data_IF_128164049592
#
_entry.id   IF_128164049592
#
_cell.length_a   1.000
_cell.length_b   1.000
_cell.length_c   1.000
_cell.angle_alpha   90.00
_cell.angle_beta   90.00
_cell.angle_gamma   90.00
#
_symmetry.space_group_name_H-M   'P 1'
#
loop_
_entity.id
_entity.type
_entity.pdbx_description
1 polymer ?
#
# COMPACT_ATOMS: atom_id res chain seq x y z
N UNK A 1 9.20 12.74 20.00
CA UNK A 1 7.49 11.94 20.22
C UNK A 1 7.94 10.45 19.27
N UNK A 2 7.26 9.56 19.33
CA UNK A 2 7.09 8.15 18.51
C UNK A 2 6.03 8.40 17.88
N UNK A 3 6.54 7.61 16.62
CA UNK A 3 6.10 7.51 15.10
C UNK A 3 5.07 5.93 15.67
N UNK A 4 3.80 6.50 15.13
CA UNK A 4 2.95 5.15 15.81
C UNK A 4 2.65 4.71 14.12
N UNK A 5 1.92 3.55 14.11
CA UNK A 5 0.87 3.25 13.13
C UNK A 5 -0.35 4.19 13.54
N UNK A 6 -0.61 4.74 12.26
CA UNK A 6 -1.96 5.25 12.06
C UNK A 6 -2.97 4.94 11.34
N UNK A 7 -4.65 4.56 11.40
CA UNK A 7 -5.74 4.51 10.72
C UNK A 7 -5.51 5.44 10.13
N UNK A 8 -5.91 5.58 8.52
CA UNK A 8 -6.23 6.72 7.93
C UNK A 8 -7.03 5.51 6.42
N UNK A 9 -7.70 6.79 5.65
CA UNK A 9 -8.50 6.66 4.78
C UNK A 9 -7.86 7.80 3.51
N UNK A 10 -7.43 6.79 2.30
CA UNK A 10 -7.05 7.32 1.11
C UNK A 10 -8.36 7.40 0.32
N UNK A 11 -7.91 8.74 -0.24
CA UNK A 11 -8.97 8.51 -1.46
C UNK A 11 -8.49 7.64 -2.94
N UNK A 12 -10.02 6.89 -2.94
CA UNK A 12 -9.54 6.04 -4.60
C UNK A 12 -10.76 6.47 -5.38
N UNK A 13 -10.28 5.98 -6.54
CA UNK A 13 -11.67 5.83 -7.47
C UNK A 13 -13.01 5.34 -7.44
N UNK A 14 -12.96 4.86 -6.78
CA UNK A 14 -14.73 4.14 -6.14
C UNK A 14 -14.59 4.75 -4.68
N UNK A 15 -14.02 5.77 -4.13
CA UNK A 15 -14.10 6.47 -3.03
C UNK A 15 -12.64 5.80 -1.94
N UNK A 16 -13.30 6.28 -0.83
CA UNK A 16 -12.26 6.00 0.01
C UNK A 16 -11.75 4.58 0.54
N UNK A 17 -10.24 4.45 0.39
CA UNK A 17 -9.85 3.29 0.89
C UNK A 17 -9.13 2.92 2.41
N UNK A 18 -9.42 2.31 2.90
CA UNK A 18 -8.84 2.01 4.93
C UNK A 18 -7.38 1.50 4.72
N UNK A 19 -6.73 1.96 5.20
CA UNK A 19 -5.15 2.05 5.51
C UNK A 19 -4.67 2.14 6.85
N UNK A 20 -3.61 1.54 6.96
CA UNK A 20 -2.59 1.50 7.80
C UNK A 20 -1.37 2.16 7.16
N UNK A 21 -0.57 2.99 8.27
CA UNK A 21 0.45 4.23 7.41
C UNK A 21 1.30 4.05 8.79
N UNK A 22 2.79 3.95 8.70
CA UNK A 22 3.90 4.35 9.37
C UNK A 22 4.87 5.57 8.44
N UNK A 23 5.11 6.51 9.13
CA UNK A 23 6.03 7.43 8.67
C UNK A 23 7.45 7.13 9.24
N UNK A 24 8.42 7.53 8.91
CA UNK A 24 9.99 7.22 9.42
C UNK A 24 9.84 8.49 9.81
N UNK A 25 10.67 8.61 10.71
CA UNK A 25 11.21 9.74 11.48
C UNK A 25 11.87 10.64 10.24
N UNK A 26 13.26 10.43 9.23
CA UNK A 26 13.75 10.58 8.53
C UNK A 26 12.63 11.12 7.42
N UNK A 27 12.62 12.44 6.24
CA UNK A 27 11.84 12.76 5.30
C UNK A 27 12.60 12.21 4.08
N UNK A 28 13.48 11.67 4.19
CA UNK A 28 14.60 10.77 2.96
C UNK A 28 14.61 9.38 3.26
N UNK A 29 13.64 8.87 3.81
CA UNK A 29 13.09 7.53 3.85
C UNK A 29 12.69 7.34 3.19
N UNK A 30 13.16 5.61 2.69
CA UNK A 30 12.30 5.16 1.38
C UNK A 30 10.73 4.95 1.53
N UNK A 31 9.80 4.31 1.04
CA UNK A 31 8.45 4.69 1.19
C UNK A 31 8.12 3.34 0.72
N UNK A 32 7.44 2.31 1.21
CA UNK A 32 6.92 1.23 0.81
C UNK A 32 5.30 1.01 0.68
N UNK A 33 4.81 0.41 -0.07
CA UNK A 33 3.35 -0.20 -0.42
C UNK A 33 3.64 -1.41 -0.37
N UNK A 34 2.27 -2.15 0.56
CA UNK A 34 1.97 -3.26 0.96
C UNK A 34 1.06 -3.93 0.42
N UNK A 35 0.32 -4.63 -0.38
CA UNK A 35 -0.58 -5.34 -0.88
C UNK A 35 -1.33 -6.27 -0.68
N UNK A 36 -2.14 -6.77 -0.52
CA UNK A 36 -3.30 -7.55 0.27
C UNK A 36 -3.32 -9.29 -0.71
N UNK A 37 -3.78 -10.11 -0.23
CA UNK A 37 -3.97 -11.00 -1.34
C UNK A 37 -5.40 -11.13 -1.91
N UNK A 38 -5.81 -11.80 -2.50
CA UNK A 38 -6.97 -11.93 -3.47
C UNK A 38 -8.38 -11.32 -2.40
N UNK A 39 -9.40 -10.13 -2.65
CA UNK A 39 -10.22 -10.19 -1.95
C UNK A 39 -10.87 -10.92 -1.77
N UNK A 40 -11.64 -11.88 -3.03
CA UNK A 40 -12.83 -13.09 -3.18
C UNK A 40 -12.16 -13.90 -2.07
N UNK A 41 -10.78 -13.85 -1.81
CA UNK A 41 -10.84 -15.55 -1.06
C UNK A 41 -10.59 -15.36 0.45
N UNK A 42 -10.94 -14.12 0.87
CA UNK A 42 -10.78 -13.83 2.85
C UNK A 42 -9.49 -13.04 2.60
N UNK A 43 -8.75 -12.27 1.66
CA UNK A 43 -7.48 -11.72 1.30
C UNK A 43 -7.94 -10.28 2.30
N UNK A 44 -6.91 -9.59 2.83
CA UNK A 44 -7.26 -8.16 4.03
C UNK A 44 -6.14 -7.71 3.72
N UNK A 45 -5.65 -6.30 4.04
CA UNK A 45 -4.45 -6.07 4.75
C UNK A 45 -3.75 -6.61 6.11
N UNK A 46 -4.64 -7.23 6.55
CA UNK A 46 -4.39 -7.67 8.01
C UNK A 46 -3.90 -9.13 8.06
N UNK A 47 -3.87 -9.76 6.48
CA UNK A 47 -3.02 -10.72 6.57
C UNK A 47 -2.00 -11.13 6.94
N UNK A 48 -1.35 -12.55 7.21
CA UNK A 48 0.02 -12.25 8.22
C UNK A 48 0.84 -11.88 7.69
N UNK A 49 0.81 -12.33 6.27
CA UNK A 49 2.22 -12.32 5.46
C UNK A 49 2.76 -10.81 5.40
N UNK A 50 1.05 -10.27 5.06
CA UNK A 50 0.79 -8.42 4.84
C UNK A 50 1.19 -7.71 5.84
N UNK A 51 0.73 -7.96 7.36
CA UNK A 51 1.30 -7.75 8.46
C UNK A 51 2.87 -7.86 8.95
N UNK A 52 3.34 -9.22 8.45
CA UNK A 52 4.41 -9.14 8.96
C UNK A 52 5.88 -8.50 7.91
N UNK A 53 5.45 -8.52 6.40
CA UNK A 53 6.44 -7.52 5.66
C UNK A 53 6.22 -5.84 6.16
N UNK A 54 4.87 -5.57 6.28
CA UNK A 54 4.74 -4.00 6.82
C UNK A 54 5.71 -3.84 7.89
N UNK A 55 5.89 -4.95 9.08
CA UNK A 55 6.63 -4.36 10.20
C UNK A 55 8.06 -4.42 10.17
N UNK A 56 8.37 -5.22 8.69
CA UNK A 56 9.70 -5.45 8.58
C UNK A 56 10.55 -4.20 8.06
N UNK A 57 9.37 -3.44 7.30
CA UNK A 57 9.93 -1.95 6.05
C UNK A 57 9.65 -0.88 7.34
N UNK A 58 8.72 -0.89 8.73
CA UNK A 58 8.93 -0.34 9.72
C UNK A 58 10.00 -0.35 10.31
N UNK A 59 10.08 -1.71 10.64
CA UNK A 59 12.06 -2.22 11.44
C UNK A 59 13.27 -1.38 10.95
N UNK A 60 12.94 -1.09 9.70
CA UNK A 60 14.01 -0.87 8.87
C UNK A 60 14.36 0.46 8.09
N UNK A 61 13.56 1.51 8.83
CA UNK A 61 13.33 2.93 8.26
C UNK A 61 12.54 3.28 7.51
N UNK A 62 11.58 2.36 6.72
CA UNK A 62 10.36 2.97 5.81
C UNK A 62 9.61 3.56 6.20
N UNK A 63 9.04 4.67 5.24
CA UNK A 63 7.67 4.94 5.16
C UNK A 63 6.72 3.79 4.91
N UNK A 64 5.97 3.23 5.61
CA UNK A 64 5.04 2.17 4.98
C UNK A 64 3.89 2.29 4.69
N UNK A 65 2.89 1.41 3.73
CA UNK A 65 1.44 1.91 4.14
C UNK A 65 1.06 0.37 3.59
N UNK A 66 -0.18 -0.19 4.33
CA UNK A 66 -0.81 -1.46 3.78
C UNK A 66 -2.55 -0.98 3.52
N UNK A 67 -2.95 -1.41 2.26
CA UNK A 67 -4.48 -1.08 1.96
C UNK A 67 -4.70 -2.19 1.80
N UNK A 68 -6.45 -2.13 1.93
CA UNK A 68 -7.14 -2.78 1.41
C UNK A 68 -7.89 -2.22 0.25
N UNK A 69 -8.05 -3.23 -0.72
CA UNK A 69 -8.49 -2.48 -1.46
C UNK A 69 -9.77 -2.14 -1.78
N UNK A 70 -10.92 -1.94 -2.97
CA UNK A 70 -12.24 -1.46 -2.98
C UNK A 70 -12.90 -2.92 -2.55
N UNK A 71 -13.94 -2.65 -1.95
CA UNK A 71 -14.85 -3.55 -1.54
C UNK A 71 -14.20 -4.59 -0.26
N UNK A 72 -12.94 -4.26 0.36
CA UNK A 72 -12.65 -4.77 1.31
C UNK A 72 -12.59 -4.14 2.67
N UNK A 73 -12.71 -4.63 3.96
CA UNK A 73 -13.12 -4.15 4.96
C UNK A 73 -14.04 -2.76 5.46
N UNK A 74 -13.06 -1.51 5.70
CA UNK A 74 -14.03 -0.44 5.50
C UNK A 74 -13.81 0.32 3.76
N UNK A 75 -13.19 -0.35 3.05
CA UNK A 75 -13.05 0.82 1.70
C UNK A 75 -14.47 0.52 1.03
N UNK A 76 -14.54 1.63 0.39
CA UNK A 76 -16.19 1.85 -1.00
C UNK A 76 -15.33 0.90 -1.65
N UNK A 77 -16.35 0.66 -2.61
CA UNK A 77 -16.75 -0.15 -3.76
C UNK A 77 -16.81 -1.56 -3.83
N UNK A 78 -16.50 -1.76 -5.15
CA UNK A 78 -16.92 -3.30 -5.72
C UNK A 78 -15.39 -3.76 -6.12
N UNK A 79 -15.09 -5.70 -5.95
CA UNK A 79 -13.89 -6.00 -6.56
C UNK A 79 -14.45 -5.50 -7.84
N UNK A 80 -13.25 -5.38 -8.46
CA UNK A 80 -13.63 -4.95 -10.13
C UNK A 80 -12.15 -6.13 -11.18
N UNK A 81 -12.12 -7.20 -10.38
CA UNK A 81 -11.38 -7.77 -11.10
C UNK A 81 -9.98 -7.43 -11.62
N UNK A 82 -9.37 -6.87 -10.86
CA UNK A 82 -8.05 -6.37 -11.27
C UNK A 82 -8.04 -5.35 -11.54
N UNK A 83 -8.45 -4.51 -12.33
CA UNK A 83 -8.64 -3.27 -13.30
C UNK A 83 -8.77 -2.41 -12.08
N UNK A 84 -9.44 -2.18 -11.34
CA UNK A 84 -10.05 -1.12 -10.19
C UNK A 84 -8.89 -1.42 -9.33
N UNK A 85 -8.70 -2.59 -8.96
CA UNK A 85 -7.61 -2.68 -7.72
C UNK A 85 -6.09 -1.92 -8.04
N UNK A 86 -5.81 -2.75 -9.50
CA UNK A 86 -4.68 -2.08 -9.89
C UNK A 86 -4.69 0.37 -9.73
N UNK A 87 -5.82 0.48 -9.89
CA UNK A 87 -6.18 2.23 -9.89
C UNK A 87 -6.19 2.25 -8.63
N UNK A 88 -6.63 1.05 -7.55
CA UNK A 88 -6.33 1.74 -6.38
C UNK A 88 -4.84 1.79 -5.67
N UNK A 89 -4.30 0.83 -6.21
CA UNK A 89 -2.73 0.98 -5.73
C UNK A 89 -2.15 1.98 -6.24
N UNK A 90 -2.27 2.59 -7.24
CA UNK A 90 -1.81 3.97 -7.69
C UNK A 90 -2.10 4.72 -7.08
N UNK A 91 -3.73 4.73 -6.99
CA UNK A 91 -3.99 5.97 -5.62
C UNK A 91 -3.23 5.75 -4.25
N UNK A 92 -2.79 4.47 -3.77
CA UNK A 92 -2.04 4.67 -2.51
C UNK A 92 -1.02 4.90 -2.60
N UNK A 93 -0.24 4.73 -3.84
CA UNK A 93 1.27 5.21 -3.87
C UNK A 93 1.33 6.57 -4.60
N UNK A 94 0.16 7.43 -4.79
CA UNK A 94 0.41 8.43 -5.22
C UNK A 94 0.40 9.11 -3.67
N UNK A 95 -0.50 8.50 -2.79
CA UNK A 95 -0.84 9.24 -1.44
C UNK A 95 0.34 9.43 -1.21
N UNK A 96 1.28 7.72 -0.78
CA UNK A 96 2.75 8.29 -0.02
C UNK A 96 3.75 8.32 -0.25
N UNK A 97 3.37 8.55 -1.40
CA UNK A 97 4.55 9.99 -2.30
C UNK A 97 4.61 11.19 -1.80
N UNK A 98 2.96 11.56 -2.08
CA UNK A 98 3.09 12.77 -1.74
C UNK A 98 3.36 13.20 -0.06
N UNK A 99 3.13 12.50 1.15
CA UNK A 99 3.40 12.16 2.07
C UNK A 99 4.52 12.15 2.08
N UNK A 100 5.45 11.88 1.83
CA UNK A 100 6.94 11.77 1.96
C UNK A 100 7.47 12.18 0.17
N UNK A 101 7.34 13.16 -0.64
CA UNK A 101 8.44 13.80 -1.63
C UNK A 101 9.18 13.66 -1.89
N UNK A 102 10.38 13.87 -0.51
CA UNK A 102 11.80 13.40 -0.80
C UNK A 102 12.11 12.32 -0.66
N UNK A 103 11.36 11.22 -0.86
CA UNK A 103 11.92 9.23 -0.33
C UNK A 103 12.90 9.52 -1.22
N UNK A 104 14.14 8.54 -0.74
CA UNK A 104 14.95 8.21 -1.59
C UNK A 104 14.69 7.20 -2.14
N UNK A 105 13.63 5.81 -1.85
CA UNK A 105 13.44 5.08 -3.03
C UNK A 105 11.88 4.83 -2.63
N UNK A 106 11.45 4.26 -3.87
CA UNK A 106 9.98 3.81 -3.73
C UNK A 106 10.19 1.99 -4.09
N UNK A 107 8.93 1.34 -2.90
CA UNK A 107 9.17 0.09 -3.18
C UNK A 107 7.44 -0.40 -3.21
N UNK A 108 7.33 -1.37 -3.78
CA UNK A 108 5.87 -2.23 -3.57
C UNK A 108 6.54 -3.33 -3.59
N UNK A 109 5.43 -3.96 -2.80
CA UNK A 109 4.81 -5.32 -1.82
C UNK A 109 4.09 -5.91 -2.40
N UNK A 110 3.72 -7.08 -2.54
CA UNK A 110 2.23 -7.58 -2.42
C UNK A 110 2.67 -9.39 -2.25
N UNK A 111 1.26 -9.53 -1.47
CA UNK A 111 1.50 -11.37 -1.64
C UNK A 111 0.45 -11.91 -2.24
N UNK A 112 0.18 -12.65 -3.41
CA UNK A 112 -0.41 -13.35 -4.56
C UNK A 112 -1.15 -12.45 -4.96
N UNK A 113 -2.29 -12.36 -5.06
CA UNK A 113 -2.98 -11.38 -5.89
C UNK A 113 -2.37 -9.91 -5.71
N UNK A 114 -1.76 -9.67 -4.38
CA UNK A 114 -1.28 -8.25 -4.42
C UNK A 114 -0.01 -8.20 -5.02
N UNK A 115 1.02 -9.37 -5.14
CA UNK A 115 1.90 -9.45 -5.99
C UNK A 115 1.89 -8.98 -7.63
N UNK A 116 0.90 -9.53 -7.95
CA UNK A 116 0.21 -9.29 -9.59
C UNK A 116 -0.12 -8.27 -9.94
N UNK A 117 -0.59 -7.48 -8.80
CA UNK A 117 -1.06 -5.82 -8.84
C UNK A 117 0.55 -4.99 -9.16
N UNK A 118 0.82 -5.83 -7.81
CA UNK A 118 2.31 -5.14 -7.74
C UNK A 118 2.96 -4.90 -8.97
N UNK A 119 3.91 -6.31 -9.71
CA UNK A 119 4.56 -6.47 -11.23
C UNK A 119 3.43 -5.38 -12.22
N UNK A 120 1.95 -5.05 -12.18
CA UNK A 120 1.49 -4.33 -12.81
C UNK A 120 1.39 -2.57 -12.69
N UNK A 121 1.48 -2.02 -11.60
CA UNK A 121 2.08 -1.37 -11.21
C UNK A 121 3.33 -0.75 -11.75
N UNK A 122 4.20 -1.55 -11.22
CA UNK A 122 5.67 -1.29 -11.71
C UNK A 122 5.65 -1.30 -13.19
N UNK A 123 5.04 -1.64 -13.81
CA UNK A 123 4.67 -1.58 -15.29
C UNK A 123 4.68 -0.34 -15.87
N UNK A 124 3.92 0.49 -15.33
CA UNK A 124 3.14 1.97 -15.21
C UNK A 124 4.19 2.85 -14.40
N UNK A 125 4.54 2.77 -13.67
CA UNK A 125 5.69 3.47 -12.51
C UNK A 125 6.71 3.27 -12.59
N UNK A 126 7.39 4.17 -13.46
CA UNK A 126 8.79 4.27 -13.53
C UNK A 126 9.59 4.65 -11.98
N UNK A 127 8.98 5.54 -11.34
CA UNK A 127 9.76 5.43 -9.76
C UNK A 127 9.57 4.60 -8.80
N UNK A 128 9.13 3.17 -9.25
CA UNK A 128 9.26 1.91 -8.47
C UNK A 128 10.67 1.30 -8.66
N UNK A 129 11.19 1.44 -7.73
CA UNK A 129 12.73 0.81 -7.34
C UNK A 129 13.14 -0.43 -7.08
N UNK A 130 11.70 -1.07 -6.26
CA UNK A 130 12.21 -2.66 -5.89
C UNK A 130 10.96 -3.19 -5.47
N UNK A 131 10.32 -3.76 -5.92
CA UNK A 131 8.91 -5.15 -5.56
C UNK A 131 9.86 -6.25 -5.22
#
# INVERSE_FOLDING_TARGET
MENKIIEIFIPGPAGRLEAKYFKSKKNTSPVALVLQPHPQYGGTMNNKVVVETFNTFKENDFSVCRVNFRGVGKSDGEFDNGQGELADAAAALDWIERENFDNSQCWVAGFSFGSLISMQLLMRRPEINRF
#
